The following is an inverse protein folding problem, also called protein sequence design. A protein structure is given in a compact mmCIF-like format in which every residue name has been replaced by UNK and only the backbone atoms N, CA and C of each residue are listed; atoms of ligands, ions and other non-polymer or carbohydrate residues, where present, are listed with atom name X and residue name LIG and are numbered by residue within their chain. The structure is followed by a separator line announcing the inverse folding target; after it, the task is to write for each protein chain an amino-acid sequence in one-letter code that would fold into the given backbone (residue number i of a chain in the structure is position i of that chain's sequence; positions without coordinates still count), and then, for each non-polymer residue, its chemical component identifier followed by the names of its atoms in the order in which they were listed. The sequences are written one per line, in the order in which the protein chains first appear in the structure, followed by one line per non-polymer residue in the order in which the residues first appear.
data_IF_124208571301
#
_entry.id   IF_124208571301
#
_cell.length_a   1.000
_cell.length_b   1.000
_cell.length_c   1.000
_cell.angle_alpha   90.00
_cell.angle_beta   90.00
_cell.angle_gamma   90.00
#
_symmetry.space_group_name_H-M   'P 1'
#
loop_
_entity.id
_entity.type
_entity.pdbx_description
1 polymer ?
#
# COMPACT_ATOMS: atom_id res chain seq x y z
N UNK A 1 -30.35 7.43 18.37
CA UNK A 1 -29.04 7.77 17.44
C UNK A 1 -28.43 6.47 16.68
N UNK A 2 -29.32 6.48 15.90
CA UNK A 2 -29.06 5.37 14.81
C UNK A 2 -27.40 5.40 14.80
N UNK A 3 -26.66 4.25 14.80
CA UNK A 3 -24.94 4.15 14.62
C UNK A 3 -24.68 4.66 13.03
N UNK A 4 -24.07 5.25 13.14
CA UNK A 4 -23.42 5.94 11.55
C UNK A 4 -23.64 4.40 10.78
N UNK A 5 -23.98 3.67 9.87
CA UNK A 5 -23.91 2.76 8.87
C UNK A 5 -22.05 2.79 8.81
N UNK A 6 -21.23 1.59 9.52
CA UNK A 6 -20.42 1.59 8.10
C UNK A 6 -20.36 1.55 6.81
N UNK A 7 -20.00 2.88 6.01
CA UNK A 7 -20.51 3.35 4.70
C UNK A 7 -19.52 2.37 3.47
N UNK A 8 -18.58 1.34 3.96
CA UNK A 8 -17.56 1.40 3.46
C UNK A 8 -17.83 -0.28 2.37
N UNK A 9 -17.39 -0.34 1.23
CA UNK A 9 -17.75 -1.36 0.40
C UNK A 9 -17.70 -2.58 1.09
N UNK A 10 -18.54 -3.27 0.64
CA UNK A 10 -18.97 -4.71 1.32
C UNK A 10 -18.33 -5.75 0.38
N UNK A 11 -18.64 -5.31 -0.87
CA UNK A 11 -17.89 -6.21 -2.09
C UNK A 11 -16.14 -5.84 -2.27
N UNK A 12 -15.46 -7.11 -2.34
CA UNK A 12 -14.02 -6.81 -3.18
C UNK A 12 -13.74 -6.27 -4.52
N UNK A 13 -15.05 -5.81 -5.35
CA UNK A 13 -14.28 -4.60 -6.44
C UNK A 13 -14.35 -3.58 -6.24
N UNK A 14 -14.47 -2.35 -5.42
CA UNK A 14 -14.42 -1.60 -5.15
C UNK A 14 -13.11 -0.95 -4.78
N UNK A 15 -12.53 -1.89 -3.65
CA UNK A 15 -11.17 -1.90 -3.18
C UNK A 15 -10.37 -2.47 -4.49
N UNK A 16 -10.71 -3.43 -5.10
CA UNK A 16 -9.58 -3.81 -6.11
C UNK A 16 -9.02 -2.56 -7.30
N UNK A 17 -10.39 -2.23 -7.53
CA UNK A 17 -10.51 -1.04 -8.32
C UNK A 17 -9.42 -0.12 -7.67
N UNK A 18 -9.87 0.68 -6.26
CA UNK A 18 -9.07 1.30 -6.04
C UNK A 18 -7.80 1.37 -5.95
N UNK A 19 -7.57 0.01 -5.36
CA UNK A 19 -6.00 -0.78 -5.82
C UNK A 19 -4.94 -0.59 -6.91
N UNK A 20 -6.26 -0.96 -7.93
CA UNK A 20 -5.26 -0.94 -9.56
C UNK A 20 -5.19 0.99 -9.55
N UNK A 21 -6.14 1.85 -9.34
CA UNK A 21 -5.78 3.05 -9.38
C UNK A 21 -4.47 3.49 -8.52
N UNK A 22 -4.23 2.87 -7.46
CA UNK A 22 -3.22 3.15 -6.30
C UNK A 22 -1.64 3.04 -7.51
N UNK A 23 -1.95 1.54 -7.57
CA UNK A 23 -0.71 0.91 -8.19
C UNK A 23 -0.73 1.70 -9.57
N UNK A 24 -1.40 2.08 -10.29
CA UNK A 24 -1.16 2.68 -11.32
C UNK A 24 -0.28 3.99 -10.89
N UNK A 25 -1.16 4.86 -10.35
CA UNK A 25 -0.58 6.33 -9.63
C UNK A 25 1.49 5.74 -9.47
N UNK A 26 1.14 4.93 -8.54
CA UNK A 26 2.39 4.03 -7.64
C UNK A 26 3.70 3.92 -8.82
N UNK A 27 3.03 3.70 -10.14
CA UNK A 27 4.31 3.17 -11.26
C UNK A 27 4.23 4.38 -11.82
N UNK A 28 3.93 4.88 -12.14
CA UNK A 28 3.84 6.51 -12.47
C UNK A 28 4.63 7.23 -12.04
N UNK A 29 4.52 7.36 -10.65
CA UNK A 29 5.72 8.25 -9.58
C UNK A 29 6.74 7.58 -9.74
N UNK A 30 6.88 6.36 -9.79
CA UNK A 30 8.42 5.77 -10.01
C UNK A 30 9.17 5.64 -11.76
N UNK A 31 8.15 5.96 -12.04
CA UNK A 31 8.90 6.11 -13.69
C UNK A 31 9.79 7.04 -14.15
N UNK A 32 9.77 8.22 -12.96
CA UNK A 32 10.22 9.14 -13.14
C UNK A 32 11.29 9.77 -12.07
N UNK A 33 11.91 10.78 -12.18
CA UNK A 33 12.72 11.70 -11.20
C UNK A 33 11.61 12.86 -10.80
N UNK A 34 11.50 12.61 -9.18
CA UNK A 34 10.54 13.97 -9.04
C UNK A 34 11.38 14.68 -7.54
N UNK A 35 11.39 15.47 -7.85
CA UNK A 35 11.65 16.44 -6.39
C UNK A 35 10.82 16.34 -5.42
N UNK A 36 11.08 15.73 -3.85
CA UNK A 36 10.09 15.49 -3.24
C UNK A 36 10.13 16.69 -2.49
N UNK A 37 8.93 17.17 -2.11
CA UNK A 37 8.42 18.31 -1.11
C UNK A 37 9.67 17.96 0.23
N UNK A 38 9.79 18.83 0.68
CA UNK A 38 10.71 18.99 1.71
C UNK A 38 12.12 18.10 2.56
N UNK A 39 12.66 17.19 0.81
CA UNK A 39 12.94 16.49 0.32
C UNK A 39 14.78 16.78 0.89
N UNK A 40 15.15 18.17 0.55
CA UNK A 40 16.55 19.26 1.11
C UNK A 40 16.29 19.33 2.43
N UNK A 41 15.20 19.54 2.97
CA UNK A 41 15.18 19.80 4.38
C UNK A 41 14.87 18.61 5.85
N UNK A 42 14.45 17.82 5.33
CA UNK A 42 14.10 16.69 6.48
C UNK A 42 14.92 15.25 5.95
N UNK A 43 16.19 14.88 6.11
CA UNK A 43 16.53 13.71 6.72
C UNK A 43 15.40 12.83 6.09
N UNK A 44 15.77 11.24 5.60
CA UNK A 44 14.50 10.29 5.38
C UNK A 44 13.34 11.01 4.99
N UNK A 45 12.86 11.94 4.44
CA UNK A 45 11.28 12.37 3.99
C UNK A 45 10.81 11.17 3.21
N UNK A 46 11.98 11.17 2.44
CA UNK A 46 11.56 9.77 1.21
C UNK A 46 11.10 8.50 2.09
N UNK A 47 11.13 8.27 2.86
CA UNK A 47 11.60 6.62 3.74
C UNK A 47 9.60 6.90 4.21
N UNK A 48 9.42 8.71 4.41
CA UNK A 48 8.23 8.77 5.47
C UNK A 48 7.35 8.36 4.00
N UNK A 49 7.33 9.27 2.78
CA UNK A 49 6.81 8.76 1.78
C UNK A 49 5.96 7.45 1.12
N UNK A 50 7.21 6.60 1.37
CA UNK A 50 6.95 5.46 1.22
C UNK A 50 6.31 4.56 2.12
N UNK A 51 6.47 4.67 2.96
CA UNK A 51 5.42 3.91 4.45
C UNK A 51 4.21 5.15 4.58
N UNK A 52 4.18 5.64 3.77
CA UNK A 52 2.88 6.39 4.13
C UNK A 52 2.15 5.70 2.79
N UNK A 53 2.63 5.68 1.54
CA UNK A 53 2.15 5.31 0.13
C UNK A 53 1.66 3.59 0.62
N UNK A 54 2.34 2.91 0.75
CA UNK A 54 2.02 1.60 1.13
C UNK A 54 1.34 1.43 2.09
N UNK A 55 1.45 1.99 3.47
CA UNK A 55 0.11 1.67 4.26
C UNK A 55 -0.93 2.01 3.75
N UNK A 56 -1.64 2.93 2.50
CA UNK A 56 -2.67 3.39 1.44
C UNK A 56 -2.90 2.32 1.16
N UNK A 57 -1.80 1.62 0.26
CA UNK A 57 -2.45 0.46 -0.40
C UNK A 57 -2.32 -0.82 0.20
N UNK A 58 -1.65 -0.95 1.35
CA UNK A 58 -2.08 -2.02 2.47
C UNK A 58 -3.54 -2.07 2.58
N UNK A 59 -4.36 -0.81 3.41
CA UNK A 59 -5.45 -0.64 3.37
C UNK A 59 -6.51 -1.11 2.36
N UNK A 60 -6.50 -0.51 0.70
CA UNK A 60 -6.88 -0.86 -0.14
C UNK A 60 -7.07 -2.57 -0.31
N UNK A 61 -5.76 -3.07 -0.47
CA UNK A 61 -5.55 -4.46 -0.47
C UNK A 61 -6.33 -5.82 0.41
N UNK A 62 -6.10 -4.77 1.50
CA UNK A 62 -6.26 -6.06 2.50
C UNK A 62 -8.06 -5.73 3.03
N UNK A 63 -8.41 -4.50 2.27
CA UNK A 63 -9.93 -4.08 2.27
C UNK A 63 -10.66 -4.93 1.60
N UNK A 64 -10.08 -5.37 0.13
CA UNK A 64 -10.53 -6.72 -0.50
C UNK A 64 -10.20 -7.58 -0.06
N UNK A 65 -8.92 -8.59 0.77
CA UNK A 65 -8.68 -9.31 0.58
C UNK A 65 -9.70 -9.84 1.90
N UNK A 66 -10.49 -8.86 2.79
CA UNK A 66 -11.35 -9.51 3.95
C UNK A 66 -12.44 -9.21 3.79
N UNK A 67 -12.64 -9.34 2.31
CA UNK A 67 -14.08 -9.64 2.09
C UNK A 67 -14.65 -10.89 1.07
N UNK A 68 -15.30 -11.53 0.83
CA UNK A 68 -15.20 -12.82 -0.01
C UNK A 68 -14.79 -12.68 -1.08
N UNK A 69 -13.76 -12.68 -1.08
CA UNK A 69 -13.07 -13.24 -2.82
C UNK A 69 -12.93 -14.54 -2.54
N UNK A 70 -13.62 -15.05 -2.83
CA UNK A 70 -13.86 -16.96 -2.42
C UNK A 70 -12.76 -16.75 -1.07
N UNK A 71 -11.92 -18.06 -0.55
CA UNK A 71 -12.08 -18.55 0.84
C UNK A 71 -10.28 -18.07 0.60
N UNK A 72 -10.49 -16.65 1.03
CA UNK A 72 -8.80 -15.99 1.26
C UNK A 72 -8.59 -16.27 2.53
N UNK A 73 -7.93 -17.73 2.22
CA UNK A 73 -7.00 -17.72 3.93
C UNK A 73 -5.68 -16.90 4.53
N UNK A 74 -6.02 -16.02 5.32
CA UNK A 74 -5.29 -15.02 6.48
C UNK A 74 -5.17 -13.76 5.69
N UNK A 75 -6.30 -12.78 5.15
CA UNK A 75 -6.20 -11.87 4.61
C UNK A 75 -4.74 -10.81 5.09
N UNK A 76 -4.45 -10.89 6.54
CA UNK A 76 -3.91 -9.76 6.51
C UNK A 76 -2.61 -10.69 6.01
N UNK A 77 -1.97 -11.83 6.42
CA UNK A 77 -0.70 -12.39 5.73
C UNK A 77 -0.15 -12.03 4.33
N UNK A 78 -1.35 -12.14 3.77
CA UNK A 78 -1.79 -11.99 1.92
C UNK A 78 -1.84 -10.63 1.73
N UNK A 79 -2.05 -9.81 2.68
CA UNK A 79 -1.61 -8.19 2.27
C UNK A 79 -0.13 -7.81 2.51
N UNK A 80 0.39 -8.08 3.30
CA UNK A 80 1.52 -7.85 3.89
C UNK A 80 2.26 -8.50 3.00
N UNK A 81 2.43 -9.59 2.32
CA UNK A 81 3.50 -10.41 1.57
C UNK A 81 3.08 -9.83 -0.10
N UNK A 82 1.41 -9.54 -0.60
CA UNK A 82 1.53 -8.87 -1.52
C UNK A 82 2.27 -7.26 -1.98
N UNK A 83 2.18 -6.46 -0.67
CA UNK A 83 2.79 -5.36 -0.66
C UNK A 83 3.68 -5.53 -0.69
N UNK A 84 4.57 -6.22 0.27
CA UNK A 84 5.92 -6.58 -0.01
C UNK A 84 6.92 -6.68 -1.31
N UNK A 85 5.89 -7.48 -1.68
CA UNK A 85 6.48 -7.68 -3.31
C UNK A 85 5.91 -7.04 -4.36
N UNK A 86 4.87 -5.79 -4.27
CA UNK A 86 4.81 -4.66 -4.89
C UNK A 86 6.25 -3.95 -4.72
N UNK A 87 6.52 -3.91 -3.34
CA UNK A 87 7.73 -2.45 -3.10
C UNK A 87 8.91 -2.97 -3.75
N UNK A 88 9.12 -4.15 -3.68
CA UNK A 88 10.24 -4.74 -4.26
C UNK A 88 10.27 -5.16 -6.10
N UNK A 89 9.24 -4.99 -6.42
CA UNK A 89 9.25 -4.97 -8.05
C UNK A 89 9.20 -3.27 -8.43
N UNK A 90 8.65 -2.52 -7.26
CA UNK A 90 9.26 -1.22 -7.45
C UNK A 90 10.69 -0.80 -6.90
N UNK A 91 11.13 -1.15 -6.06
CA UNK A 91 12.49 -0.69 -6.28
C UNK A 91 13.40 -1.54 -7.68
N UNK A 92 12.89 -3.00 -8.09
CA UNK A 92 13.75 -3.03 -8.96
C UNK A 92 13.58 -2.03 -10.38
N UNK A 93 12.20 -1.61 -10.69
CA UNK A 93 11.90 -0.92 -11.90
C UNK A 93 12.59 0.41 -11.52
N UNK A 94 12.52 0.74 -10.54
CA UNK A 94 13.26 2.16 -9.79
C UNK A 94 14.56 2.18 -10.51
N UNK A 95 15.69 1.03 -10.26
CA UNK A 95 16.52 0.70 -10.50
C UNK A 95 17.24 1.05 -12.36
N UNK A 96 16.40 0.95 -12.99
CA UNK A 96 16.59 1.36 -14.34
C UNK A 96 15.99 2.59 -14.94
N UNK A 97 15.34 3.41 -13.86
CA UNK A 97 15.05 4.92 -14.11
C UNK A 97 16.05 6.15 -14.02
N UNK A 98 16.62 6.57 -14.96
CA UNK A 98 17.54 7.96 -14.38
C UNK A 98 17.18 8.40 -12.98
N UNK A 99 18.15 8.64 -12.56
CA UNK A 99 18.00 9.66 -11.71
C UNK A 99 17.05 9.14 -10.38
N UNK A 100 17.11 8.00 -10.21
CA UNK A 100 16.53 7.53 -9.27
C UNK A 100 17.51 6.44 -8.26
N UNK A 101 17.47 5.68 -7.08
CA UNK A 101 18.27 5.17 -6.49
C UNK A 101 16.65 3.89 -6.34
N UNK A 102 17.16 2.81 -7.28
CA UNK A 102 16.00 1.56 -7.10
C UNK A 102 17.37 0.93 -6.14
N UNK A 103 16.72 -0.48 -5.79
CA UNK A 103 17.25 -1.51 -5.07
C UNK A 103 17.77 -0.69 -3.69
N UNK A 104 17.28 0.37 -3.33
CA UNK A 104 17.28 0.23 -2.00
C UNK A 104 16.80 -0.27 -0.67
N UNK A 105 17.01 -1.02 0.38
CA UNK A 105 16.62 -2.13 1.48
C UNK A 105 16.04 -1.17 2.49
N UNK A 106 16.72 0.07 2.53
CA UNK A 106 15.98 1.22 3.37
C UNK A 106 14.37 1.40 2.76
N UNK A 107 14.04 1.70 1.64
CA UNK A 107 12.83 1.76 1.15
C UNK A 107 12.21 0.97 1.27
N UNK A 108 12.53 -0.45 0.36
CA UNK A 108 11.44 -1.32 0.72
C UNK A 108 11.29 -2.19 1.92
N UNK A 109 12.01 -1.77 3.07
CA UNK A 109 11.73 -1.71 4.37
C UNK A 109 11.05 -1.12 5.26
N UNK A 110 10.83 0.89 4.74
CA UNK A 110 9.29 1.28 4.26
C UNK A 110 7.98 1.11 4.15
N UNK A 111 8.54 0.40 2.84
CA UNK A 111 7.43 -0.17 2.26
C UNK A 111 6.76 -1.23 2.96
N UNK A 112 7.91 -2.23 3.65
CA UNK A 112 6.91 -3.30 4.18
C UNK A 112 6.59 -2.83 5.43
N UNK A 113 6.98 -2.26 6.19
CA UNK A 113 6.22 -1.80 7.62
C UNK A 113 5.15 -0.61 7.25
N UNK A 114 4.83 -0.15 6.16
CA UNK A 114 3.50 0.56 5.80
C UNK A 114 2.58 -0.22 5.88
N UNK A 115 2.77 -1.51 5.09
CA UNK A 115 1.99 -2.72 4.48
C UNK A 115 1.30 -3.52 5.84
N UNK A 116 2.58 -3.77 6.51
CA UNK A 116 1.91 -4.10 7.86
C UNK A 116 1.46 -3.67 8.68
N UNK A 117 1.44 -2.16 8.84
CA UNK A 117 0.78 -1.12 9.62
C UNK A 117 -1.03 -1.40 8.83
N UNK A 118 -1.19 -0.89 7.78
CA UNK A 118 -2.12 -1.06 7.03
C UNK A 118 -2.74 -2.42 7.24
N UNK A 119 -2.09 -3.55 6.62
CA UNK A 119 -3.14 -4.71 7.19
C UNK A 119 -3.35 -5.04 8.45
N UNK A 120 -2.18 -4.38 9.78
CA UNK A 120 -2.94 -4.28 10.85
C UNK A 120 -4.37 -3.51 10.79
N UNK A 121 -4.44 -2.18 10.33
CA UNK A 121 -5.83 -1.73 10.83
C UNK A 121 -6.92 -1.81 9.80
N UNK A 122 -6.92 -2.08 8.87
CA UNK A 122 -8.14 -3.41 8.61
C UNK A 122 -8.29 -4.44 9.07
N UNK A 123 -7.20 -5.08 9.49
CA UNK A 123 -7.79 -6.83 10.25
C UNK A 123 -8.63 -5.90 11.96
N UNK A 124 -8.24 -4.88 12.16
CA UNK A 124 -8.57 -4.66 13.99
C UNK A 124 -9.77 -3.60 13.48
N UNK A 125 -9.90 -2.84 12.40
CA UNK A 125 -11.17 -1.99 12.33
C UNK A 125 -12.12 -1.76 11.05
N UNK A 126 -11.61 -2.82 9.99
CA UNK A 126 -12.48 -3.17 8.79
C UNK A 126 -12.98 -4.32 8.51
N UNK A 127 -13.83 -5.11 9.40
CA UNK A 127 -14.19 -6.27 9.37
C UNK A 127 -15.31 -6.26 8.68
N UNK A 128 -15.75 -6.98 7.82
CA UNK A 128 -16.73 -7.10 7.19
C UNK A 128 -18.30 -7.45 8.29
N UNK A 129 -19.34 -6.75 7.40
CA UNK A 129 -20.69 -7.54 8.40
C UNK A 129 -21.09 -9.21 8.27
N UNK A 130 -20.94 -9.77 8.89
CA UNK A 130 -21.72 -10.93 9.25
C UNK A 130 -23.23 -11.26 8.75
#
# INVERSE_FOLDING_TARGET
MKCASNRLPQKPGPWLLAFAVWFGVLWWLSSGHRDLPLGEEIRFIDKVYHFGYYFGGAILLGGAFSRPLGKVARPFLMTVIAIALVGAIDEFHQSFVPGRSGNDPADWSADVSGGICGAWVVSRFFKPKA
#
